data_IF_200052759494
#
_entry.id   IF_200052759494
#
_cell.length_a   1.000
_cell.length_b   1.000
_cell.length_c   1.000
_cell.angle_alpha   90.00
_cell.angle_beta   90.00
_cell.angle_gamma   90.00
#
_symmetry.space_group_name_H-M   'P 1'
#
loop_
_entity.id
_entity.type
_entity.pdbx_description
1 polymer ?
#
# COMPACT_ATOMS: atom_id res chain seq x y z
N UNK A 1 -50.40 -36.25 -37.81
CA UNK A 1 -51.38 -35.81 -36.99
C UNK A 1 -50.46 -35.83 -35.43
N UNK A 2 -50.08 -34.68 -34.94
CA UNK A 2 -49.85 -34.59 -33.63
C UNK A 2 -50.80 -34.38 -32.55
N UNK A 3 -50.94 -35.38 -31.41
CA UNK A 3 -51.96 -35.29 -30.82
C UNK A 3 -51.10 -34.42 -29.28
N UNK A 4 -51.88 -33.57 -29.37
CA UNK A 4 -51.47 -32.63 -28.45
C UNK A 4 -52.46 -33.48 -27.08
N UNK A 5 -52.33 -33.11 -25.33
CA UNK A 5 -52.36 -33.34 -24.53
C UNK A 5 -53.37 -32.33 -23.89
N UNK A 6 -54.62 -32.25 -23.16
CA UNK A 6 -54.41 -30.48 -22.68
C UNK A 6 -53.50 -31.19 -21.31
N UNK A 7 -53.05 -30.55 -20.38
CA UNK A 7 -52.64 -30.58 -19.09
C UNK A 7 -53.54 -29.49 -18.09
N UNK A 8 -54.43 -30.49 -17.20
CA UNK A 8 -55.69 -29.33 -16.21
C UNK A 8 -54.87 -28.94 -14.90
N UNK A 9 -54.63 -27.62 -14.96
CA UNK A 9 -54.54 -27.23 -13.30
C UNK A 9 -55.39 -27.56 -12.63
N UNK A 10 -54.93 -27.48 -11.49
CA UNK A 10 -56.09 -27.63 -10.22
C UNK A 10 -56.62 -26.12 -10.07
N UNK A 11 -57.68 -25.36 -9.76
CA UNK A 11 -58.52 -24.52 -9.25
C UNK A 11 -57.89 -24.29 -7.57
N UNK A 12 -57.15 -23.66 -7.36
CA UNK A 12 -57.35 -23.40 -5.77
C UNK A 12 -57.71 -22.22 -5.47
N UNK A 13 -58.85 -22.25 -5.04
CA UNK A 13 -59.96 -21.02 -4.66
C UNK A 13 -59.14 -20.51 -2.82
N UNK A 14 -58.14 -19.20 -3.80
CA UNK A 14 -58.13 -18.68 -2.09
C UNK A 14 -59.07 -17.23 -2.06
N UNK A 15 -59.20 -17.32 -0.58
CA UNK A 15 -60.01 -16.22 -0.09
C UNK A 15 -59.31 -14.80 -0.19
N UNK A 16 -60.55 -13.52 -0.55
CA UNK A 16 -59.86 -12.62 -0.70
C UNK A 16 -58.38 -11.97 0.32
N UNK A 17 -57.29 -11.97 0.36
CA UNK A 17 -56.67 -10.78 0.76
C UNK A 17 -57.25 -9.37 0.95
N UNK A 18 -57.54 -9.29 2.11
CA UNK A 18 -57.66 -7.57 2.77
C UNK A 18 -56.78 -6.87 2.87
N UNK A 19 -56.27 -6.41 1.36
CA UNK A 19 -54.67 -4.84 1.82
C UNK A 19 -55.59 -3.95 3.44
N UNK A 20 -54.58 -4.04 4.17
CA UNK A 20 -54.34 -2.69 4.77
C UNK A 20 -53.72 -1.80 4.09
N UNK A 21 -54.02 -0.78 4.30
CA UNK A 21 -53.40 0.64 3.95
C UNK A 21 -51.87 0.58 4.07
N UNK A 22 -51.38 0.16 3.72
CA UNK A 22 -49.24 0.84 3.58
C UNK A 22 -49.14 2.47 4.02
N UNK A 23 -48.81 2.41 5.75
CA UNK A 23 -48.65 3.45 5.93
C UNK A 23 -47.78 4.35 5.47
N UNK A 24 -47.55 5.44 5.16
CA UNK A 24 -46.32 6.02 4.32
C UNK A 24 -45.32 6.15 4.97
N UNK A 25 -44.05 5.16 4.11
CA UNK A 25 -42.77 4.66 4.81
C UNK A 25 -42.01 6.00 4.91
N UNK A 26 -41.85 6.48 6.21
CA UNK A 26 -40.77 7.35 7.02
C UNK A 26 -39.75 7.39 5.55
N UNK A 27 -39.78 8.44 5.25
CA UNK A 27 -38.54 9.01 4.57
C UNK A 27 -37.07 8.66 5.28
N UNK A 28 -36.28 7.62 4.83
CA UNK A 28 -35.41 7.06 5.44
C UNK A 28 -34.00 8.37 5.00
N UNK A 29 -33.81 9.24 6.14
CA UNK A 29 -33.16 10.53 6.20
C UNK A 29 -31.69 9.49 5.53
N UNK A 30 -31.33 9.70 4.57
CA UNK A 30 -30.23 9.88 3.64
C UNK A 30 -28.80 10.27 5.20
N UNK A 31 -28.05 9.16 4.86
CA UNK A 31 -27.02 9.13 6.16
C UNK A 31 -26.24 10.47 5.62
N UNK A 32 -26.16 11.33 6.86
CA UNK A 32 -25.33 12.57 6.16
C UNK A 32 -24.41 12.55 5.96
N UNK A 33 -23.64 13.09 5.07
CA UNK A 33 -22.37 12.25 4.59
C UNK A 33 -21.21 12.87 5.48
N UNK A 34 -20.84 12.52 6.30
CA UNK A 34 -19.79 12.81 7.05
C UNK A 34 -18.62 13.56 6.60
N UNK A 35 -18.67 14.94 6.58
CA UNK A 35 -17.85 15.47 5.46
C UNK A 35 -16.50 15.40 6.15
N UNK A 36 -15.49 14.71 5.19
CA UNK A 36 -14.22 14.34 5.35
C UNK A 36 -13.61 15.79 5.81
N UNK A 37 -12.85 15.34 7.33
CA UNK A 37 -12.34 16.57 7.32
C UNK A 37 -11.31 17.10 6.80
N UNK A 38 -11.51 18.77 6.06
CA UNK A 38 -10.68 19.60 5.10
C UNK A 38 -9.32 19.12 5.13
N UNK A 39 -8.36 18.93 3.95
CA UNK A 39 -7.18 18.29 4.39
C UNK A 39 -6.34 19.60 4.62
N UNK A 40 -5.76 19.47 5.60
CA UNK A 40 -5.15 20.29 6.35
C UNK A 40 -3.73 20.98 5.34
N UNK A 41 -3.62 20.79 3.87
CA UNK A 41 -2.60 20.91 3.09
C UNK A 41 -3.54 20.90 2.16
N UNK A 42 -3.16 22.25 1.35
CA UNK A 42 -3.87 22.00 -0.24
C UNK A 42 -2.92 21.84 -1.44
N UNK A 43 -2.88 20.72 -1.47
CA UNK A 43 -1.93 20.83 -2.97
C UNK A 43 -1.72 21.75 -4.34
N UNK A 44 -0.83 22.29 -4.52
CA UNK A 44 -0.50 23.31 -5.34
C UNK A 44 0.03 22.70 -6.90
N UNK A 45 0.82 21.35 -6.92
CA UNK A 45 1.29 20.45 -7.76
C UNK A 45 2.67 19.77 -7.49
N UNK A 46 2.54 19.54 -8.78
CA UNK A 46 4.31 18.95 -8.96
C UNK A 46 5.31 19.20 -9.95
N UNK A 47 6.14 19.31 -9.27
CA UNK A 47 7.31 19.97 -10.34
C UNK A 47 8.81 18.64 -10.34
N UNK A 48 8.99 18.61 -11.37
CA UNK A 48 10.53 17.81 -12.04
C UNK A 48 9.96 16.34 -11.28
N UNK A 49 8.48 16.05 -12.43
CA UNK A 49 8.12 15.12 -11.87
C UNK A 49 8.58 13.95 -10.31
N UNK A 50 8.90 14.81 -9.35
CA UNK A 50 9.42 14.48 -7.96
C UNK A 50 9.27 14.93 -6.70
N UNK A 51 8.96 16.17 -6.59
CA UNK A 51 8.39 16.98 -5.38
C UNK A 51 7.06 17.46 -5.61
N UNK A 52 6.12 17.19 -4.58
CA UNK A 52 4.84 17.54 -4.75
C UNK A 52 5.04 18.95 -3.86
N UNK A 53 4.56 19.91 -4.92
CA UNK A 53 4.30 21.22 -3.57
C UNK A 53 3.02 21.46 -2.57
N UNK A 54 2.60 21.68 -1.50
CA UNK A 54 1.27 21.58 -1.04
C UNK A 54 1.42 23.19 -0.05
N UNK A 55 0.46 24.15 0.61
CA UNK A 55 0.45 24.69 1.31
C UNK A 55 -0.51 24.74 2.36
N UNK A 56 -0.02 25.33 3.61
CA UNK A 56 -1.24 24.91 4.76
C UNK A 56 -0.68 26.42 5.64
N UNK A 57 -1.49 27.28 5.60
CA UNK A 57 -1.94 28.66 6.82
C UNK A 57 -0.22 29.69 5.85
N UNK A 58 0.38 29.79 6.74
CA UNK A 58 1.61 30.58 6.05
C UNK A 58 2.62 29.67 5.61
N UNK A 59 2.83 28.17 5.32
CA UNK A 59 3.60 27.81 5.15
C UNK A 59 3.64 26.55 4.05
N UNK A 60 4.47 26.64 3.41
CA UNK A 60 5.01 26.44 2.35
C UNK A 60 5.62 24.63 2.13
N UNK A 61 5.42 23.08 1.62
CA UNK A 61 5.80 22.27 1.83
C UNK A 61 5.99 21.65 0.15
N UNK A 62 7.41 21.17 0.52
CA UNK A 62 8.01 20.77 -0.67
C UNK A 62 8.15 19.61 -0.29
N UNK A 63 7.76 18.41 -1.30
CA UNK A 63 7.78 17.13 -0.64
C UNK A 63 8.07 16.13 -1.80
N UNK A 64 10.00 15.41 -1.00
CA UNK A 64 9.70 14.94 -1.85
C UNK A 64 9.04 12.89 -1.71
N UNK A 65 8.30 13.03 -2.85
CA UNK A 65 7.07 11.96 -3.03
C UNK A 65 7.68 10.46 -2.90
N UNK A 66 9.08 9.97 -3.52
CA UNK A 66 9.80 9.01 -3.45
C UNK A 66 10.24 8.27 -1.75
N UNK A 67 10.86 9.41 -1.59
CA UNK A 67 10.77 9.23 0.25
C UNK A 67 9.90 9.35 1.15
N UNK A 68 8.60 10.08 0.78
CA UNK A 68 7.91 10.22 1.64
C UNK A 68 6.91 8.72 1.40
N UNK A 69 6.66 8.23 -0.22
CA UNK A 69 6.20 7.05 -0.06
C UNK A 69 6.94 5.74 0.75
N UNK A 70 8.10 5.80 0.13
CA UNK A 70 9.19 4.72 0.74
C UNK A 70 8.94 4.54 2.40
N UNK A 71 8.40 5.51 2.81
CA UNK A 71 8.52 5.96 4.54
C UNK A 71 6.87 5.06 5.10
N UNK A 72 5.99 5.66 4.54
CA UNK A 72 4.30 5.46 4.67
C UNK A 72 4.76 3.66 4.16
N UNK A 73 5.06 3.27 3.17
CA UNK A 73 5.06 1.76 3.29
C UNK A 73 5.71 0.99 4.13
N UNK A 74 7.30 1.11 4.42
CA UNK A 74 7.90 0.90 5.37
C UNK A 74 7.28 0.64 6.97
N UNK A 75 6.74 1.87 7.41
CA UNK A 75 5.96 2.06 8.50
C UNK A 75 4.63 0.93 8.10
N UNK A 76 4.14 1.34 7.30
CA UNK A 76 2.94 -0.02 7.00
C UNK A 76 3.41 -1.29 8.01
N UNK A 77 4.39 -2.05 7.16
CA UNK A 77 4.97 -3.11 6.87
C UNK A 77 5.06 -3.59 8.51
N UNK A 78 6.03 -1.81 9.07
CA UNK A 78 6.58 -2.24 10.38
C UNK A 78 5.55 -2.49 11.66
N UNK A 79 4.06 -1.75 10.97
CA UNK A 79 2.86 -1.96 11.57
C UNK A 79 1.94 -3.13 11.64
N UNK A 80 2.08 -3.57 10.31
CA UNK A 80 1.36 -5.53 10.16
C UNK A 80 2.13 -6.30 10.59
N UNK A 81 3.57 -6.11 11.00
CA UNK A 81 4.62 -6.79 11.57
C UNK A 81 4.33 -7.54 13.15
N UNK A 82 3.84 -5.63 14.24
CA UNK A 82 3.66 -5.90 15.06
C UNK A 82 2.09 -6.51 15.48
N UNK A 83 1.49 -6.24 14.14
CA UNK A 83 0.09 -6.72 14.55
C UNK A 83 -0.35 -8.28 14.40
N UNK A 84 1.32 -8.91 13.95
CA UNK A 84 1.00 -10.69 13.94
C UNK A 84 0.85 -11.48 12.82
N UNK A 85 1.02 -10.16 11.33
CA UNK A 85 1.22 -10.69 10.17
C UNK A 85 1.25 -9.48 9.26
N UNK A 86 2.09 -9.45 7.91
CA UNK A 86 2.16 -8.90 6.54
C UNK A 86 0.59 -9.40 5.72
N UNK A 87 0.45 -8.35 5.37
CA UNK A 87 -0.80 -8.66 4.22
C UNK A 87 -0.06 -9.21 2.70
N UNK A 88 -0.74 -10.15 2.61
CA UNK A 88 -0.50 -11.10 1.58
C UNK A 88 -1.26 -11.27 0.51
N UNK A 89 -0.90 -11.63 -1.17
CA UNK A 89 -1.96 -11.57 -2.11
C UNK A 89 -0.70 -12.34 -2.70
N UNK A 90 -2.08 -13.78 -3.26
CA UNK A 90 -1.71 -15.47 -3.41
C UNK A 90 -1.46 -14.30 -5.14
N UNK A 91 -0.02 -15.28 -5.69
CA UNK A 91 -0.02 -15.06 -6.92
C UNK A 91 -0.48 -16.28 -8.24
N UNK A 92 -1.16 -15.38 -9.03
CA UNK A 92 -1.83 -16.32 -10.25
C UNK A 92 -0.95 -17.62 -10.71
N UNK A 93 0.13 -17.39 -11.12
CA UNK A 93 1.04 -18.42 -11.16
C UNK A 93 2.16 -18.24 -10.21
N UNK A 94 2.46 -19.30 -9.52
CA UNK A 94 3.82 -19.36 -8.59
C UNK A 94 5.25 -18.88 -9.68
N UNK A 95 6.07 -18.37 -8.90
CA UNK A 95 7.37 -18.17 -8.91
C UNK A 95 8.45 -18.81 -8.70
N UNK A 96 8.92 -19.49 -9.72
CA UNK A 96 10.35 -20.50 -9.57
C UNK A 96 11.45 -19.48 -9.97
N UNK A 97 11.86 -19.25 -8.84
CA UNK A 97 13.57 -18.66 -8.73
C UNK A 97 14.36 -19.30 -8.49
N UNK A 98 15.53 -19.73 -9.71
CA UNK A 98 16.78 -20.12 -10.17
C UNK A 98 18.26 -19.50 -8.76
N UNK A 99 18.55 -20.08 -7.95
CA UNK A 99 19.45 -19.14 -7.29
C UNK A 99 20.52 -20.28 -7.16
N UNK A 100 21.81 -19.22 -7.70
CA UNK A 100 23.22 -20.03 -6.84
C UNK A 100 23.13 -20.06 -5.64
N UNK A 101 23.53 -21.30 -5.39
CA UNK A 101 23.53 -22.44 -3.81
C UNK A 101 23.86 -21.67 -2.78
N UNK A 102 24.83 -20.74 -2.83
CA UNK A 102 25.07 -20.00 -1.41
C UNK A 102 23.92 -19.06 -1.41
N UNK A 103 23.42 -18.39 -1.91
CA UNK A 103 22.06 -17.83 -2.45
C UNK A 103 20.55 -18.90 -1.41
N UNK A 104 20.51 -19.82 -2.13
CA UNK A 104 19.71 -20.92 -2.11
C UNK A 104 20.09 -21.29 -0.43
N UNK A 105 21.15 -21.68 0.10
CA UNK A 105 21.06 -22.54 0.94
C UNK A 105 20.86 -21.04 1.87
N UNK A 106 21.04 -19.67 1.75
CA UNK A 106 20.62 -18.82 2.94
C UNK A 106 19.20 -18.66 2.70
N UNK A 107 18.31 -18.79 2.00
CA UNK A 107 16.70 -18.90 1.50
C UNK A 107 16.24 -19.68 2.25
N UNK A 108 16.46 -21.09 2.13
CA UNK A 108 16.33 -21.77 2.93
C UNK A 108 16.30 -21.90 4.98
N UNK A 109 17.38 -21.49 4.80
CA UNK A 109 17.64 -21.05 6.45
C UNK A 109 17.27 -19.96 6.87
N UNK A 110 16.06 -19.41 5.91
CA UNK A 110 15.22 -18.06 6.15
C UNK A 110 14.07 -17.65 6.06
N UNK A 111 13.35 -19.08 5.58
CA UNK A 111 12.21 -19.48 5.36
C UNK A 111 11.03 -18.82 5.70
N UNK A 112 11.62 -18.97 7.34
CA UNK A 112 10.60 -18.47 8.58
C UNK A 112 10.61 -16.62 8.56
N UNK A 113 11.40 -16.05 8.06
CA UNK A 113 12.06 -14.50 7.80
C UNK A 113 11.11 -13.90 6.54
N UNK A 114 10.97 -14.95 5.20
CA UNK A 114 10.66 -14.72 4.40
C UNK A 114 8.87 -14.11 4.97
N UNK A 115 8.72 -15.50 5.27
CA UNK A 115 7.19 -15.64 5.25
C UNK A 115 6.67 -14.54 6.41
N UNK A 116 7.09 -13.97 7.30
CA UNK A 116 6.86 -12.99 8.77
C UNK A 116 7.11 -11.53 7.51
N UNK A 117 7.86 -11.55 6.75
CA UNK A 117 8.28 -10.33 5.58
C UNK A 117 6.71 -9.97 4.86
N UNK A 118 6.12 -11.35 4.79
CA UNK A 118 4.78 -11.42 4.04
C UNK A 118 5.01 -12.59 2.32
N UNK A 119 6.38 -13.07 2.61
CA UNK A 119 6.22 -13.79 1.31
C UNK A 119 6.01 -15.63 1.60
N UNK A 120 5.35 -16.11 0.97
CA UNK A 120 5.06 -17.58 1.00
C UNK A 120 5.98 -18.35 0.08
N UNK A 121 7.17 -18.64 1.18
CA UNK A 121 8.08 -19.44 -0.37
C UNK A 121 8.35 -20.85 0.53
N UNK A 122 8.86 -21.66 -0.94
CA UNK A 122 8.86 -23.18 -0.36
C UNK A 122 10.22 -23.78 -1.19
N UNK A 123 10.98 -24.64 -0.49
CA UNK A 123 12.22 -25.12 -1.39
C UNK A 123 11.25 -26.14 -2.49
N UNK A 124 11.70 -25.87 -3.39
CA UNK A 124 11.28 -26.31 -4.95
C UNK A 124 12.47 -27.71 -4.74
N UNK A 125 13.60 -27.74 -4.52
CA UNK A 125 14.87 -28.33 -5.20
C UNK A 125 15.49 -27.81 -5.84
N UNK A 126 16.19 -28.72 -6.46
CA UNK A 126 17.60 -28.45 -7.36
C UNK A 126 18.22 -26.82 -7.60
N UNK A 127 18.42 -26.63 -5.86
CA UNK A 127 18.66 -24.57 -6.12
C UNK A 127 17.45 -23.80 -6.53
N UNK A 128 15.92 -24.16 -6.25
CA UNK A 128 14.79 -23.15 -6.94
C UNK A 128 14.22 -22.96 -5.82
N UNK A 129 13.80 -22.17 -5.09
CA UNK A 129 12.64 -21.23 -4.64
C UNK A 129 11.47 -20.96 -5.16
N UNK A 130 10.47 -21.73 -4.75
CA UNK A 130 9.04 -21.39 -5.07
C UNK A 130 8.26 -20.29 -4.08
N UNK A 131 7.47 -19.48 -4.93
CA UNK A 131 6.62 -18.14 -4.03
C UNK A 131 5.46 -18.10 -4.44
N UNK A 132 4.28 -18.48 -3.75
CA UNK A 132 3.12 -17.93 -3.73
C UNK A 132 2.40 -17.02 -3.45
N UNK A 133 3.01 -16.81 -2.13
CA UNK A 133 2.30 -15.18 -2.23
C UNK A 133 3.62 -14.23 -1.63
N UNK A 134 3.03 -12.86 -2.25
CA UNK A 134 3.86 -11.79 -1.84
C UNK A 134 3.17 -10.87 -1.08
N UNK A 135 3.76 -9.68 -0.42
CA UNK A 135 3.44 -8.78 0.08
C UNK A 135 2.50 -7.95 -1.21
N UNK A 136 1.07 -7.25 -0.28
CA UNK A 136 0.09 -6.48 -1.16
C UNK A 136 0.47 -5.24 -1.82
N UNK A 137 1.77 -4.64 -0.94
CA UNK A 137 1.98 -3.68 -1.26
C UNK A 137 3.50 -3.83 -2.30
N UNK A 138 3.77 -4.96 -3.07
CA UNK A 138 4.01 -5.26 -4.29
C UNK A 138 3.18 -5.45 -5.78
N UNK A 139 2.27 -4.64 -5.92
CA UNK A 139 1.58 -4.77 -6.70
C UNK A 139 2.30 -4.58 -8.20
N UNK A 140 3.20 -3.72 -9.20
CA UNK A 140 4.11 -4.26 -9.72
C UNK A 140 5.85 -4.53 -9.64
N UNK A 141 6.10 -4.76 -8.79
CA UNK A 141 7.17 -5.08 -8.62
C UNK A 141 7.80 -6.75 -8.61
N UNK A 142 9.30 -6.83 -9.64
CA UNK A 142 9.08 -7.98 -9.93
C UNK A 142 9.56 -8.52 -8.79
N UNK A 143 9.37 -9.37 -7.84
CA UNK A 143 9.05 -10.07 -6.62
C UNK A 143 10.41 -11.43 -6.92
N UNK A 144 10.96 -11.75 -7.82
CA UNK A 144 12.24 -12.39 -7.97
C UNK A 144 13.59 -11.42 -8.03
N UNK A 145 13.49 -10.18 -8.54
CA UNK A 145 14.59 -9.25 -8.36
C UNK A 145 14.73 -8.88 -6.48
N UNK A 146 13.76 -8.85 -6.17
CA UNK A 146 13.49 -8.43 -4.62
C UNK A 146 14.04 -9.72 -3.74
N UNK A 147 13.46 -10.79 -3.88
CA UNK A 147 13.70 -11.65 -2.75
C UNK A 147 15.47 -12.28 -3.53
N UNK A 148 16.10 -12.13 -4.46
CA UNK A 148 17.43 -12.46 -4.47
C UNK A 148 18.11 -11.35 -3.55
N UNK A 149 17.55 -9.77 -4.02
CA UNK A 149 18.28 -8.90 -3.16
C UNK A 149 18.24 -9.43 -1.71
N UNK A 150 17.63 -9.52 -1.21
CA UNK A 150 17.12 -10.02 0.17
C UNK A 150 17.86 -11.27 0.63
N UNK A 151 17.66 -12.33 -0.42
CA UNK A 151 18.91 -13.60 0.40
C UNK A 151 20.38 -12.59 -0.08
N UNK A 152 20.58 -12.15 -0.67
CA UNK A 152 22.19 -11.17 -0.86
C UNK A 152 22.12 -10.45 0.70
N UNK A 153 20.93 -10.05 1.14
CA UNK A 153 21.48 -9.40 2.29
C UNK A 153 21.21 -9.92 3.51
N UNK A 154 20.90 -11.15 3.35
CA UNK A 154 20.30 -12.62 4.31
C UNK A 154 21.82 -13.29 4.54
N UNK A 155 22.44 -13.35 3.79
CA UNK A 155 24.20 -13.81 3.48
C UNK A 155 24.55 -13.37 4.12
N UNK A 156 25.04 -11.88 4.22
CA UNK A 156 25.97 -10.99 4.72
C UNK A 156 25.47 -10.38 5.59
N UNK A 157 24.18 -10.90 6.94
CA UNK A 157 23.80 -10.34 7.38
C UNK A 157 24.62 -10.33 8.77
N UNK A 158 25.81 -11.24 9.25
CA UNK A 158 26.85 -11.49 9.88
C UNK A 158 27.02 -11.05 11.65
N UNK A 159 25.44 -11.12 12.33
CA UNK A 159 25.48 -10.74 13.62
C UNK A 159 24.84 -9.78 14.58
N UNK A 160 23.51 -9.79 13.31
CA UNK A 160 22.81 -8.83 13.27
C UNK A 160 21.34 -9.23 14.42
N UNK A 161 20.87 -8.51 15.05
CA UNK A 161 19.53 -8.93 15.66
C UNK A 161 18.03 -9.37 15.01
N UNK A 162 16.96 -9.99 15.01
CA UNK A 162 16.34 -10.43 14.46
C UNK A 162 15.39 -9.10 14.01
N UNK A 163 15.38 -8.40 14.99
CA UNK A 163 14.51 -7.19 14.66
C UNK A 163 15.12 -6.07 13.56
N UNK A 164 16.79 -6.03 13.42
CA UNK A 164 17.21 -5.38 12.38
C UNK A 164 16.68 -5.81 11.35
N UNK A 165 16.93 -7.46 11.31
CA UNK A 165 16.84 -8.34 9.43
C UNK A 165 14.81 -7.76 9.35
N UNK A 166 14.50 -7.54 9.83
CA UNK A 166 13.24 -7.36 9.85
C UNK A 166 13.05 -5.76 9.39
N UNK A 167 13.14 -4.79 9.86
CA UNK A 167 13.97 -3.72 9.31
C UNK A 167 14.30 -3.75 7.96
N UNK A 168 15.39 -4.25 7.71
CA UNK A 168 16.21 -4.20 6.61
C UNK A 168 15.09 -5.13 5.45
N UNK A 169 14.85 -6.04 5.63
CA UNK A 169 13.68 -6.25 4.80
C UNK A 169 12.78 -5.40 4.45
N UNK A 170 11.75 -5.08 5.12
CA UNK A 170 10.53 -3.91 5.38
C UNK A 170 11.71 -2.92 3.95
N UNK A 171 12.69 -2.57 4.56
CA UNK A 171 13.07 -1.32 3.65
C UNK A 171 13.44 -1.77 2.51
N UNK A 172 14.17 -2.90 1.79
CA UNK A 172 13.49 -3.25 0.73
C UNK A 172 12.84 -3.59 -0.28
N UNK A 173 11.70 -3.87 0.76
CA UNK A 173 10.56 -3.78 0.22
C UNK A 173 9.35 -2.67 0.06
N UNK A 174 9.47 -2.03 0.49
CA UNK A 174 9.41 -0.29 0.63
C UNK A 174 10.41 0.39 -0.45
N UNK A 175 11.11 0.44 -0.43
CA UNK A 175 12.55 1.16 -1.55
C UNK A 175 11.84 0.59 -2.96
N UNK A 176 11.81 -0.66 -2.91
CA UNK A 176 10.98 -1.26 -4.87
C UNK A 176 9.77 -1.11 -4.68
N UNK A 177 9.03 -0.83 -3.77
CA UNK A 177 7.09 -1.10 -4.20
C UNK A 177 7.02 0.61 -4.00
N UNK A 178 7.70 1.68 -3.55
CA UNK A 178 7.87 3.01 -3.66
C UNK A 178 7.62 3.36 -5.45
N UNK A 179 6.62 4.56 -5.11
CA UNK A 179 6.43 5.36 -6.68
C UNK A 179 7.90 5.89 -6.64
N UNK A 180 8.19 5.92 -7.98
CA UNK A 180 9.37 6.17 -8.36
C UNK A 180 9.75 7.70 -8.92
N UNK A 181 10.94 8.81 -8.70
CA UNK A 181 10.78 9.61 -8.98
C UNK A 181 10.94 9.61 -10.30
N UNK A 182 11.38 11.22 -11.08
CA UNK A 182 11.03 10.86 -12.41
C UNK A 182 9.88 10.45 -13.30
N UNK A 183 8.91 10.03 -12.27
CA UNK A 183 7.19 9.85 -13.02
C UNK A 183 6.81 10.98 -12.99
N UNK A 184 5.55 11.74 -13.28
CA UNK A 184 4.51 12.14 -13.04
C UNK A 184 3.91 11.41 -12.59
N UNK A 185 3.25 12.43 -11.19
CA UNK A 185 2.10 11.27 -10.24
C UNK A 185 0.87 12.18 -11.34
N UNK A 186 -0.84 11.06 -10.88
CA UNK A 186 -1.95 11.86 -10.82
C UNK A 186 -2.13 12.51 -9.96
N UNK A 187 -2.92 13.67 -10.24
CA UNK A 187 -3.54 14.22 -8.81
C UNK A 187 -3.73 13.91 -7.95
N UNK A 188 -4.77 12.67 -8.76
CA UNK A 188 -4.93 11.71 -7.08
C UNK A 188 -4.48 11.02 -6.57
N UNK A 189 -3.24 10.38 -6.67
CA UNK A 189 -1.85 10.14 -6.00
C UNK A 189 -1.17 11.13 -5.33
N UNK A 190 -0.90 12.09 -5.53
CA UNK A 190 -0.61 13.31 -5.17
C UNK A 190 -1.29 13.45 -3.65
N UNK A 191 -2.67 13.73 -4.22
CA UNK A 191 -3.45 13.74 -2.79
C UNK A 191 -3.55 12.63 -2.07
N UNK A 192 -3.80 11.90 -2.45
CA UNK A 192 -3.42 10.57 -1.77
C UNK A 192 -2.34 10.32 -0.64
N UNK A 193 -1.21 10.63 -1.21
CA UNK A 193 0.07 10.80 -0.06
C UNK A 193 0.45 11.99 0.57
N UNK A 194 -0.54 12.94 0.32
CA UNK A 194 -1.01 14.25 1.23
C UNK A 194 -1.67 13.56 2.43
N UNK A 195 -2.76 12.52 2.29
CA UNK A 195 -3.54 12.48 3.44
C UNK A 195 -2.75 11.23 4.02
N UNK A 196 -2.05 10.06 3.60
CA UNK A 196 -1.38 9.42 4.24
C UNK A 196 -0.11 10.21 4.73
N UNK A 197 0.43 10.93 4.45
CA UNK A 197 1.47 12.18 5.33
C UNK A 197 0.74 12.49 6.41
N UNK A 198 -0.75 12.87 6.14
CA UNK A 198 -1.78 13.46 7.26
C UNK A 198 -1.37 12.12 8.33
N UNK A 199 -1.72 11.59 7.86
CA UNK A 199 -2.21 10.07 9.11
C UNK A 199 -1.00 9.89 9.68
N UNK A 200 -0.16 10.02 9.18
CA UNK A 200 1.19 9.29 10.11
C UNK A 200 1.96 10.76 10.28
N UNK A 201 2.00 11.83 11.19
CA UNK A 201 3.08 12.93 11.83
C UNK A 201 4.49 12.32 11.65
N UNK A 202 4.75 10.60 12.26
CA UNK A 202 5.82 10.64 12.45
C UNK A 202 6.99 10.39 11.07
N UNK A 203 6.42 10.53 9.99
CA UNK A 203 6.71 10.54 8.48
C UNK A 203 7.85 12.03 8.38
N UNK A 204 8.62 11.69 8.82
CA UNK A 204 9.89 13.23 8.63
C UNK A 204 10.66 12.49 7.85
N UNK A 205 11.77 11.46 8.00
CA UNK A 205 12.47 11.52 7.59
C UNK A 205 12.22 9.89 6.63
N UNK A 206 12.84 10.15 5.52
CA UNK A 206 13.05 7.89 4.80
C UNK A 206 13.62 7.44 5.72
N UNK A 207 13.15 5.71 5.40
CA UNK A 207 14.24 5.17 6.13
C UNK A 207 16.12 5.48 6.03
N UNK A 208 16.09 6.09 4.77
CA UNK A 208 17.87 6.13 4.54
C UNK A 208 18.42 7.38 5.16
N UNK A 209 17.17 8.26 6.21
CA UNK A 209 17.67 9.64 6.96
C UNK A 209 17.13 10.81 6.11
N UNK A 210 17.39 10.54 5.13
CA UNK A 210 16.39 11.99 4.20
C UNK A 210 15.71 12.40 4.72
N UNK A 211 15.28 14.05 4.84
CA UNK A 211 14.04 14.36 5.01
C UNK A 211 12.93 13.97 3.78
N UNK A 212 11.68 13.74 4.42
CA UNK A 212 10.11 13.56 3.37
C UNK A 212 10.11 14.76 2.72
N UNK A 213 9.86 16.19 3.74
CA UNK A 213 9.32 17.13 3.44
C UNK A 213 9.95 18.20 3.78
N UNK A 214 10.35 19.57 3.05
CA UNK A 214 10.96 20.57 3.75
C UNK A 214 10.30 21.36 3.54
N UNK A 215 9.85 22.84 4.97
CA UNK A 215 8.79 23.15 5.16
C UNK A 215 9.30 24.62 4.91
N UNK A 216 9.00 25.70 4.37
CA UNK A 216 9.45 27.09 3.99
C UNK A 216 8.25 27.70 4.43
N UNK A 217 8.34 28.80 5.55
CA UNK A 217 7.39 29.75 6.28
C UNK A 217 7.33 31.10 5.01
N UNK A 218 6.11 31.39 4.61
CA UNK A 218 6.07 32.83 4.04
C UNK A 218 6.99 33.71 4.33
N UNK A 219 7.69 33.95 5.54
CA UNK A 219 8.52 34.74 6.07
C UNK A 219 10.14 34.50 5.65
N UNK A 220 10.31 33.09 5.10
CA UNK A 220 11.01 32.96 4.78
C UNK A 220 11.54 33.07 3.61
N UNK A 221 10.46 33.06 2.52
CA UNK A 221 9.84 33.17 1.20
C UNK A 221 9.92 34.70 1.31
N UNK A 222 9.62 35.67 1.88
CA UNK A 222 9.57 36.89 1.34
C UNK A 222 10.77 37.75 2.00
N UNK A 223 11.77 37.13 2.87
CA UNK A 223 12.97 37.06 3.07
C UNK A 223 13.99 36.91 2.20
N UNK A 224 13.58 36.09 1.33
CA UNK A 224 14.46 35.14 0.29
C UNK A 224 14.02 36.07 -1.38
N UNK A 225 13.28 36.81 -1.35
CA UNK A 225 12.74 37.78 -2.46
C UNK A 225 12.77 39.23 -1.55
N UNK A 226 13.89 39.70 -0.58
CA UNK A 226 13.97 40.87 -0.38
C UNK A 226 12.77 41.52 0.09
N UNK A 227 11.90 41.26 0.17
CA UNK A 227 10.95 42.08 0.32
C UNK A 227 10.08 42.23 2.25
N UNK A 228 11.22 41.44 3.32
CA UNK A 228 11.51 41.77 4.64
C UNK A 228 12.71 41.77 5.04
N UNK A 229 13.25 42.68 5.80
CA UNK A 229 14.71 42.52 6.29
C UNK A 229 14.61 41.23 7.12
#
# INVERSE_FOLDING_TARGET
QTCALPISLPMYGGKPVVTEPLEPTAQREEPEQAQEPEPDYRLIGEVFATYIIAERDNEMLLIDKHAAHERILFNRLKRQHQSGAVERQVLLVPLTIHMPRELYDAAIKNLDCFERAGFAAEDFGEGCLRVREVPTILEDTPAEDLLTELCERLLHRGGMDEEAIYDELYHSVACKAAIKGNIPSMEREQQELLRLLREDPAVRNCPHGRPVAIVITRRELEKMFGRIV
#
